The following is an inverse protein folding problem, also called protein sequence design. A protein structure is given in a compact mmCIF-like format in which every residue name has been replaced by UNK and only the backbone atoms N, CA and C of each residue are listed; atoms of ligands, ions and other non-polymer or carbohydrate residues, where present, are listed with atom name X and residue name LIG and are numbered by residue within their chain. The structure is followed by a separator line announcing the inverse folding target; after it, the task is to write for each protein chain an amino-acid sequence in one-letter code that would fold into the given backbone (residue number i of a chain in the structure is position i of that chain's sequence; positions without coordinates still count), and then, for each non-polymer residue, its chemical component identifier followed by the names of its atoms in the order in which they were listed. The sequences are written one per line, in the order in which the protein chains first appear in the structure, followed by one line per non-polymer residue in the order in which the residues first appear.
data_IF_657768269286
#
_entry.id   IF_657768269286
#
_cell.length_a   1.000
_cell.length_b   1.000
_cell.length_c   1.000
_cell.angle_alpha   90.00
_cell.angle_beta   90.00
_cell.angle_gamma   90.00
#
_symmetry.space_group_name_H-M   'P 1'
#
loop_
_entity.id
_entity.type
_entity.pdbx_description
1 polymer ?
#
# COMPACT_ATOMS: atom_id res chain seq x y z
N UNK A 1 -63.27 -25.99 -16.30
CA UNK A 1 -63.55 -24.56 -15.41
C UNK A 1 -62.56 -23.96 -15.84
N UNK A 2 -62.12 -22.56 -16.83
CA UNK A 2 -61.85 -21.92 -17.07
C UNK A 2 -60.55 -21.34 -15.71
N UNK A 3 -59.15 -21.45 -15.74
CA UNK A 3 -58.34 -21.20 -14.61
C UNK A 3 -58.12 -19.58 -14.63
N UNK A 4 -58.82 -19.02 -13.83
CA UNK A 4 -58.67 -17.05 -13.84
C UNK A 4 -57.30 -16.96 -13.55
N UNK A 5 -57.04 -15.38 -14.33
CA UNK A 5 -54.79 -15.61 -14.57
C UNK A 5 -55.07 -15.00 -13.08
N UNK A 6 -53.17 -14.96 -12.62
CA UNK A 6 -53.17 -14.51 -11.31
C UNK A 6 -53.60 -12.64 -11.63
N UNK A 7 -54.24 -12.75 -10.28
CA UNK A 7 -54.24 -11.04 -10.25
C UNK A 7 -52.77 -10.53 -9.72
N UNK A 8 -52.81 -9.58 -10.37
CA UNK A 8 -51.50 -8.80 -10.37
C UNK A 8 -51.44 -7.81 -9.35
N UNK A 9 -50.54 -8.00 -8.61
CA UNK A 9 -50.05 -7.57 -7.30
C UNK A 9 -49.76 -5.98 -7.58
N UNK A 10 -49.94 -5.38 -7.13
CA UNK A 10 -49.99 -3.64 -7.51
C UNK A 10 -48.87 -3.72 -6.17
N UNK A 11 -47.62 -3.20 -6.48
CA UNK A 11 -46.35 -2.89 -6.21
C UNK A 11 -46.78 -1.76 -5.81
N UNK A 12 -46.36 -1.20 -4.75
CA UNK A 12 -46.55 0.66 -4.23
C UNK A 12 -44.99 0.82 -4.58
N UNK A 13 -45.00 1.97 -5.52
CA UNK A 13 -44.01 2.41 -6.10
C UNK A 13 -43.40 3.58 -5.03
N UNK A 14 -42.21 3.00 -4.90
CA UNK A 14 -41.84 4.01 -3.53
C UNK A 14 -41.39 4.83 -4.53
N UNK A 15 -41.89 5.91 -3.76
CA UNK A 15 -41.68 7.34 -3.95
C UNK A 15 -40.40 7.36 -3.59
N UNK A 16 -39.06 7.85 -4.42
CA UNK A 16 -37.75 8.04 -3.50
C UNK A 16 -38.25 9.75 -3.46
N UNK A 17 -38.15 9.83 -1.72
CA UNK A 17 -38.53 11.59 -1.86
C UNK A 17 -37.06 12.09 -2.29
N UNK A 18 -37.09 13.17 -3.05
CA UNK A 18 -35.50 13.72 -3.65
C UNK A 18 -35.55 14.70 -1.76
N UNK A 19 -35.40 14.16 -0.65
CA UNK A 19 -34.39 14.59 0.43
C UNK A 19 -33.33 16.10 -0.57
N UNK A 20 -34.32 17.44 -0.77
CA UNK A 20 -33.23 18.32 -0.91
C UNK A 20 -31.74 18.12 -0.82
N UNK A 21 -30.51 18.23 -1.66
CA UNK A 21 -29.55 17.93 -0.90
C UNK A 21 -29.66 19.88 -1.20
N UNK A 22 -29.33 19.95 0.33
CA UNK A 22 -29.20 21.33 0.87
C UNK A 22 -28.03 21.84 0.13
N UNK A 23 -27.62 22.72 -1.15
CA UNK A 23 -26.70 23.22 -1.39
C UNK A 23 -26.21 23.78 -0.74
N UNK A 24 -24.95 23.70 0.37
CA UNK A 24 -24.31 24.39 1.02
C UNK A 24 -23.43 25.40 0.08
N UNK A 25 -24.06 26.42 -0.35
CA UNK A 25 -23.67 27.14 -1.23
C UNK A 25 -22.46 28.30 -0.34
N UNK A 26 -22.08 27.88 1.04
CA UNK A 26 -21.59 28.30 1.68
C UNK A 26 -20.29 27.48 2.59
N UNK A 27 -20.27 25.82 1.72
CA UNK A 27 -18.48 25.65 2.38
C UNK A 27 -17.64 26.23 1.32
N UNK A 28 -16.88 27.38 1.65
CA UNK A 28 -16.02 28.14 1.19
C UNK A 28 -14.93 27.19 0.72
N UNK A 29 -15.24 27.06 -0.66
CA UNK A 29 -13.86 26.48 -1.90
C UNK A 29 -14.40 27.31 -2.63
N UNK A 30 -13.09 28.64 -2.76
CA UNK A 30 -13.15 29.68 -4.13
C UNK A 30 -13.02 28.13 -5.12
N UNK A 31 -13.43 28.43 -6.44
CA UNK A 31 -14.00 27.35 -7.37
C UNK A 31 -12.06 27.20 -7.76
N UNK A 32 -11.00 28.38 -7.27
CA UNK A 32 -9.40 28.22 -7.61
C UNK A 32 -9.23 27.22 -6.76
N UNK A 33 -9.61 26.20 -5.72
CA UNK A 33 -8.90 25.35 -5.02
C UNK A 33 -8.58 23.90 -5.80
N UNK A 34 -9.17 23.57 -6.41
CA UNK A 34 -8.72 22.15 -7.05
C UNK A 34 -7.38 21.89 -7.33
N UNK A 35 -7.10 20.90 -6.18
CA UNK A 35 -5.66 20.22 -6.38
C UNK A 35 -5.11 20.39 -8.15
N UNK A 36 -4.11 19.94 -7.65
CA UNK A 36 -3.22 20.48 -9.35
C UNK A 36 -2.18 18.89 -9.35
N UNK A 37 -1.96 18.47 -10.29
CA UNK A 37 -0.94 17.27 -10.68
C UNK A 37 0.43 17.83 -10.69
N UNK A 38 1.63 17.51 -10.06
CA UNK A 38 2.82 17.36 -10.04
C UNK A 38 2.85 16.74 -11.14
N UNK A 39 4.39 17.24 -12.14
CA UNK A 39 5.26 16.04 -12.67
C UNK A 39 6.06 15.34 -11.88
N UNK A 40 5.60 14.15 -12.37
CA UNK A 40 6.31 12.53 -11.51
C UNK A 40 7.50 13.29 -11.31
N UNK A 41 7.36 13.03 -9.88
CA UNK A 41 9.01 13.01 -9.08
C UNK A 41 9.55 11.19 -9.19
N UNK A 42 10.48 11.71 -9.85
CA UNK A 42 11.45 10.41 -9.01
C UNK A 42 12.96 10.78 -8.62
N UNK A 43 13.18 10.69 -7.48
CA UNK A 43 14.35 10.90 -6.88
C UNK A 43 14.99 10.06 -6.11
N UNK A 44 14.42 8.88 -6.18
CA UNK A 44 15.64 7.96 -5.48
C UNK A 44 15.05 6.33 -6.50
N UNK A 45 16.55 5.40 -6.30
CA UNK A 45 16.71 4.52 -7.66
C UNK A 45 16.88 2.98 -6.45
N UNK A 46 16.32 1.53 -6.85
CA UNK A 46 16.51 0.69 -6.33
C UNK A 46 18.08 0.35 -6.23
N UNK A 47 18.80 -0.53 -5.58
CA UNK A 47 20.05 -0.80 -6.01
C UNK A 47 19.77 -2.40 -5.77
N UNK A 48 20.06 -3.19 -6.91
CA UNK A 48 19.49 -4.21 -6.82
C UNK A 48 20.51 -5.42 -6.51
N UNK A 49 21.91 -4.74 -5.99
CA UNK A 49 22.87 -5.74 -5.19
C UNK A 49 22.82 -5.89 -3.66
N UNK A 50 22.17 -4.55 -3.23
CA UNK A 50 21.68 -4.41 -1.86
C UNK A 50 20.15 -5.07 -1.12
N UNK A 51 19.91 -5.94 -0.10
CA UNK A 51 18.89 -6.04 0.01
C UNK A 51 17.88 -5.02 1.04
N UNK A 52 18.69 -4.18 1.34
CA UNK A 52 18.55 -3.14 2.27
C UNK A 52 17.88 -1.91 1.98
N UNK A 53 18.75 -1.66 0.77
CA UNK A 53 17.90 -0.90 -0.59
C UNK A 53 16.66 -1.18 -0.51
N UNK A 54 15.91 -0.22 -1.93
CA UNK A 54 14.75 0.25 -2.31
C UNK A 54 14.59 1.30 -3.00
N UNK A 55 13.04 1.50 -3.54
CA UNK A 55 12.39 2.61 -3.95
C UNK A 55 11.78 3.79 -2.96
N UNK A 56 11.70 4.95 -2.61
CA UNK A 56 12.07 5.43 -1.85
C UNK A 56 11.16 7.35 -2.12
N UNK A 57 9.96 7.07 -2.75
CA UNK A 57 9.75 8.64 -3.36
C UNK A 57 8.38 9.28 -2.59
N UNK A 58 9.53 9.04 -1.08
CA UNK A 58 8.82 9.29 0.20
C UNK A 58 8.95 11.44 0.10
N UNK A 59 8.07 12.04 1.16
CA UNK A 59 8.27 13.40 0.88
C UNK A 59 9.68 13.98 1.85
N UNK A 60 10.12 12.75 2.82
CA UNK A 60 11.74 13.41 3.36
C UNK A 60 12.67 13.28 2.35
N UNK A 61 12.86 12.34 1.27
CA UNK A 61 13.82 12.34 0.26
C UNK A 61 13.40 13.40 -1.04
N UNK A 62 12.40 14.10 -1.62
CA UNK A 62 11.89 14.76 -2.48
C UNK A 62 12.24 16.09 -1.48
N UNK A 63 12.20 16.11 -0.54
CA UNK A 63 12.45 17.65 0.56
C UNK A 63 14.26 17.58 0.56
N UNK A 64 14.96 16.42 0.45
CA UNK A 64 15.97 16.35 0.76
C UNK A 64 16.79 16.66 -0.59
N UNK A 65 16.26 16.31 -1.67
CA UNK A 65 17.11 16.37 -3.17
C UNK A 65 16.07 17.71 -3.69
N UNK A 66 15.28 18.32 -3.67
CA UNK A 66 14.66 19.46 -3.98
C UNK A 66 13.61 20.08 -2.48
N UNK A 67 14.71 20.91 -1.82
CA UNK A 67 14.45 21.54 -0.87
C UNK A 67 13.28 22.54 -0.71
N UNK A 68 13.13 23.47 -2.32
CA UNK A 68 12.18 24.43 -2.25
C UNK A 68 10.83 23.74 -3.26
N UNK A 69 10.90 22.50 -3.30
CA UNK A 69 9.39 21.83 -3.70
C UNK A 69 8.34 21.81 -2.32
N UNK A 70 7.10 22.22 -2.96
CA UNK A 70 6.12 22.50 -1.88
C UNK A 70 4.83 21.75 -2.51
N UNK A 71 3.98 20.93 -0.95
CA UNK A 71 3.18 20.71 -1.36
C UNK A 71 2.44 20.63 0.04
N UNK A 72 1.99 22.35 0.06
CA UNK A 72 1.30 22.43 1.19
C UNK A 72 0.14 21.36 2.10
N UNK A 73 -0.65 20.16 1.11
CA UNK A 73 -1.62 19.51 1.36
C UNK A 73 -1.79 18.86 -0.07
N UNK A 74 -1.25 17.65 0.24
CA UNK A 74 -1.49 16.65 -1.06
C UNK A 74 -2.72 16.12 -0.63
N UNK A 75 -3.68 16.07 -1.93
CA UNK A 75 -5.23 15.26 -1.73
C UNK A 75 -4.80 14.28 -2.08
N UNK A 76 -4.33 13.77 -3.13
CA UNK A 76 -4.57 12.62 -4.19
C UNK A 76 -2.81 12.31 -3.99
N UNK A 77 -2.78 10.90 -4.52
CA UNK A 77 -1.38 10.56 -4.83
C UNK A 77 -1.33 9.36 -5.92
N UNK A 78 -0.46 9.38 -7.08
CA UNK A 78 -1.19 8.50 -8.27
C UNK A 78 0.88 8.18 -8.10
N UNK A 79 1.04 6.67 -8.38
CA UNK A 79 2.35 6.43 -7.83
C UNK A 79 2.26 5.30 -9.34
N UNK A 80 3.53 5.22 -10.17
CA UNK A 80 3.88 3.73 -11.01
C UNK A 80 5.01 3.80 -11.58
N UNK A 81 5.17 2.63 -11.65
CA UNK A 81 6.72 2.09 -12.67
C UNK A 81 7.13 2.29 -13.61
N UNK A 82 8.33 3.45 -13.58
CA UNK A 82 8.95 4.45 -14.59
C UNK A 82 8.76 3.56 -16.05
N UNK A 83 8.86 1.83 -15.60
CA UNK A 83 9.37 1.05 -17.46
C UNK A 83 8.10 0.41 -17.12
N UNK A 84 6.73 0.59 -16.79
CA UNK A 84 5.53 0.24 -16.86
C UNK A 84 4.09 0.69 -16.72
N UNK A 85 4.55 1.78 -16.99
CA UNK A 85 3.49 3.36 -16.71
C UNK A 85 1.97 2.38 -17.18
N UNK A 86 1.84 1.96 -18.08
CA UNK A 86 0.38 1.76 -18.23
C UNK A 86 -0.06 0.25 -17.40
N UNK A 87 0.67 -0.25 -16.36
CA UNK A 87 0.30 -1.34 -15.31
C UNK A 87 0.05 -0.75 -14.61
N UNK A 88 -0.80 -1.48 -13.97
CA UNK A 88 -1.26 -1.11 -12.45
C UNK A 88 -0.02 -1.29 -11.29
N UNK A 89 0.06 -1.12 -9.92
CA UNK A 89 1.24 -1.27 -9.09
C UNK A 89 0.38 -2.83 -8.52
N UNK A 90 -0.49 -3.00 -8.51
CA UNK A 90 -1.14 -3.99 -8.39
C UNK A 90 -0.35 -5.35 -9.23
N UNK A 91 -0.79 -4.97 -10.86
CA UNK A 91 -0.33 -5.90 -11.59
C UNK A 91 0.75 -6.26 -11.46
N UNK A 92 2.09 -5.38 -11.12
CA UNK A 92 3.47 -5.53 -11.50
C UNK A 92 3.63 -6.40 -10.27
N UNK A 93 3.23 -7.21 -9.09
CA UNK A 93 3.25 -8.26 -8.35
C UNK A 93 4.51 -8.11 -7.01
N UNK A 94 4.43 -6.75 -7.13
CA UNK A 94 5.68 -6.04 -6.01
C UNK A 94 4.70 -5.54 -4.78
N UNK A 95 5.43 -5.69 -3.33
CA UNK A 95 5.22 -5.47 -2.59
C UNK A 95 5.54 -3.68 -2.61
N UNK A 96 4.65 -2.52 -3.04
CA UNK A 96 4.67 -0.99 -2.44
C UNK A 96 3.79 -0.60 -1.73
N UNK A 97 4.39 0.02 -1.18
CA UNK A 97 3.07 0.90 -0.74
C UNK A 97 3.10 2.12 -1.28
N UNK A 98 1.62 2.87 -1.68
CA UNK A 98 1.42 4.32 -2.68
C UNK A 98 0.73 4.68 -1.42
N UNK A 99 0.66 5.72 -0.78
CA UNK A 99 -0.28 6.57 0.14
C UNK A 99 0.16 7.96 0.72
N UNK A 100 -0.81 8.52 0.15
CA UNK A 100 -0.86 9.83 -0.15
C UNK A 100 -0.70 11.20 1.16
N UNK A 101 -0.06 10.17 2.59
CA UNK A 101 0.79 10.93 3.86
C UNK A 101 2.32 10.28 4.01
N UNK A 102 2.78 9.80 3.55
CA UNK A 102 3.88 8.59 3.37
C UNK A 102 4.94 8.99 2.29
N UNK A 103 3.92 8.66 0.86
CA UNK A 103 4.50 8.79 -0.35
C UNK A 103 4.28 7.35 -1.04
N UNK A 104 5.77 7.02 -1.68
CA UNK A 104 6.02 5.68 -2.43
C UNK A 104 7.26 5.00 -1.27
N UNK A 105 6.95 3.76 -0.50
CA UNK A 105 8.13 2.90 -0.24
C UNK A 105 7.64 1.58 -0.70
N UNK A 106 9.11 1.35 -1.73
CA UNK A 106 8.89 -0.32 -1.94
C UNK A 106 10.49 -0.69 -1.71
N UNK A 107 10.63 -1.97 -0.50
CA UNK A 107 11.95 -2.44 -0.13
C UNK A 107 12.46 -3.77 -0.62
N UNK A 108 13.64 -4.01 -1.14
CA UNK A 108 14.23 -5.10 -1.86
C UNK A 108 13.93 -5.98 -0.91
N UNK A 109 14.18 -5.74 0.33
CA UNK A 109 13.84 -7.46 1.52
C UNK A 109 12.59 -8.00 1.79
N UNK A 110 11.80 -7.26 0.99
CA UNK A 110 9.95 -7.51 0.87
C UNK A 110 9.85 -8.38 -0.08
N UNK A 111 10.94 -7.91 -1.23
CA UNK A 111 10.14 -8.34 -2.81
C UNK A 111 10.77 -9.42 -2.80
N UNK A 112 9.90 -10.99 -3.67
CA UNK A 112 10.37 -12.05 -3.73
C UNK A 112 10.30 -12.18 -5.20
N UNK A 113 10.70 -13.15 -5.56
CA UNK A 113 11.18 -13.55 -7.47
C UNK A 113 9.52 -13.62 -7.59
N UNK A 114 9.10 -13.07 -8.47
CA UNK A 114 7.60 -13.26 -8.91
C UNK A 114 7.27 -11.72 -10.30
N UNK A 115 6.13 -11.88 -10.66
CA UNK A 115 5.31 -10.65 -11.22
C UNK A 115 5.91 -10.97 -12.17
N UNK A 116 5.90 -9.35 -13.25
CA UNK A 116 6.38 -9.25 -14.44
C UNK A 116 7.99 -8.95 -14.52
N UNK A 117 8.48 -8.33 -13.45
CA UNK A 117 10.09 -8.69 -13.58
C UNK A 117 10.41 -9.72 -12.45
N UNK A 118 10.86 -11.05 -12.90
CA UNK A 118 11.19 -12.01 -11.99
C UNK A 118 12.53 -11.95 -11.15
N UNK A 119 12.67 -10.58 -10.70
CA UNK A 119 13.63 -10.64 -9.49
C UNK A 119 13.34 -9.91 -8.35
N UNK A 120 13.92 -10.25 -7.21
CA UNK A 120 13.84 -9.91 -6.16
C UNK A 120 14.40 -8.73 -5.66
N UNK A 121 13.97 -7.20 -6.27
CA UNK A 121 14.27 -6.11 -6.15
C UNK A 121 12.99 -5.21 -6.51
N UNK A 122 12.96 -3.81 -5.74
CA UNK A 122 12.12 -3.07 -6.77
C UNK A 122 12.07 -2.68 -7.81
N UNK A 123 11.34 -2.53 -8.87
CA UNK A 123 11.47 -1.52 -10.02
C UNK A 123 11.37 -0.02 -9.73
N UNK A 124 12.26 0.84 -10.40
CA UNK A 124 11.95 2.48 -10.47
C UNK A 124 10.60 2.43 -10.58
N UNK A 125 10.28 3.45 -9.01
CA UNK A 125 9.29 3.87 -9.27
C UNK A 125 9.11 5.62 -9.27
N UNK A 126 7.84 6.31 -9.45
CA UNK A 126 7.60 7.54 -10.02
C UNK A 126 6.33 7.71 -8.86
N UNK A 127 5.85 9.22 -8.28
CA UNK A 127 4.98 9.46 -8.13
C UNK A 127 4.35 10.59 -8.82
N UNK A 128 3.03 10.70 -9.12
CA UNK A 128 2.54 12.10 -8.61
C UNK A 128 1.79 12.77 -7.76
N UNK A 129 1.28 14.10 -7.10
CA UNK A 129 0.91 14.52 -6.63
C UNK A 129 -0.24 15.53 -6.17
N UNK A 130 -1.91 15.24 -6.12
CA UNK A 130 -2.79 16.10 -6.28
C UNK A 130 -2.45 17.19 -5.49
N UNK A 131 -1.73 18.36 -5.63
CA UNK A 131 -1.49 19.08 -4.34
C UNK A 131 -3.02 20.40 -4.39
N UNK A 132 -2.90 20.88 -2.78
CA UNK A 132 -4.08 22.05 -2.93
C UNK A 132 -3.00 22.96 -3.46
N UNK A 133 -3.71 24.52 -4.28
CA UNK A 133 -2.90 25.71 -4.21
C UNK A 133 -2.53 25.99 -2.75
N UNK A 134 -1.01 26.88 -2.26
CA UNK A 134 -0.82 27.22 -1.02
C UNK A 134 -1.64 28.94 -1.00
N UNK A 135 -2.66 28.44 -0.89
CA UNK A 135 -4.01 29.62 -0.96
C UNK A 135 -4.66 29.71 0.10
N UNK A 136 -4.96 30.61 1.33
CA UNK A 136 -5.41 30.66 2.60
C UNK A 136 -7.07 30.17 2.75
N UNK A 137 -7.75 30.58 1.19
CA UNK A 137 -9.00 29.86 1.22
C UNK A 137 -9.37 28.66 0.69
N UNK A 138 -8.30 27.98 0.63
CA UNK A 138 -7.84 26.56 -0.04
C UNK A 138 -7.20 25.75 1.04
N UNK A 139 -6.59 26.22 2.00
CA UNK A 139 -5.91 25.46 3.34
C UNK A 139 -7.14 25.67 4.48
N UNK A 140 -8.22 25.05 4.63
CA UNK A 140 -8.89 24.70 5.83
C UNK A 140 -8.19 25.30 7.58
N UNK A 141 -8.07 26.40 8.02
CA UNK A 141 -7.19 26.31 9.27
C UNK A 141 -8.12 25.57 10.38
N UNK A 142 -7.53 24.27 10.37
CA UNK A 142 -8.33 23.20 11.51
C UNK A 142 -8.20 24.28 12.84
N UNK A 143 -9.37 25.07 13.03
CA UNK A 143 -9.14 25.49 14.73
C UNK A 143 -10.01 24.66 15.42
N UNK A 144 -9.53 23.89 16.58
CA UNK A 144 -10.30 23.12 17.35
C UNK A 144 -11.60 24.16 18.12
N UNK A 145 -12.83 23.63 17.28
CA UNK A 145 -14.29 24.03 17.69
C UNK A 145 -13.79 23.50 19.16
N UNK A 146 -13.97 23.73 20.43
CA UNK A 146 -14.23 23.34 21.50
C UNK A 146 -15.74 23.80 21.67
N UNK A 147 -16.57 22.31 21.06
CA UNK A 147 -17.71 22.13 21.37
C UNK A 147 -17.82 21.71 23.11
N UNK A 148 -17.96 23.21 23.77
CA UNK A 148 -18.44 22.67 25.35
C UNK A 148 -19.89 22.14 25.18
N UNK A 149 -19.97 20.70 25.17
CA UNK A 149 -21.29 20.22 25.40
C UNK A 149 -21.71 20.63 26.68
N UNK A 150 -23.05 20.94 27.61
CA UNK A 150 -23.44 20.93 28.72
C UNK A 150 -23.92 20.21 29.73
N UNK A 151 -23.20 19.77 30.78
CA UNK A 151 -23.49 18.41 31.71
C UNK A 151 -25.09 17.86 31.38
N UNK A 152 -25.60 16.92 30.82
CA UNK A 152 -27.25 16.52 30.53
C UNK A 152 -27.13 15.72 31.91
N UNK A 153 -27.87 16.21 33.59
CA UNK A 153 -28.19 15.87 34.47
C UNK A 153 -29.31 14.84 34.21
N UNK A 154 -28.95 13.21 34.48
CA UNK A 154 -30.20 12.41 34.68
C UNK A 154 -30.01 11.52 35.58
N UNK A 155 -30.29 12.14 36.68
CA UNK A 155 -30.25 10.79 37.92
C UNK A 155 -31.27 10.07 37.26
N UNK A 156 -30.79 9.10 37.42
CA UNK A 156 -31.73 7.28 37.83
C UNK A 156 -31.08 6.41 38.70
N UNK A 157 -32.03 5.99 39.29
CA UNK A 157 -32.04 5.73 40.78
C UNK A 157 -31.74 4.48 40.67
N UNK A 158 -30.45 3.55 42.07
CA UNK A 158 -30.43 2.35 42.29
C UNK A 158 -31.54 1.67 43.09
N UNK A 159 -32.00 0.76 41.89
CA UNK A 159 -32.45 -0.67 42.94
C UNK A 159 -32.23 -2.07 42.34
N UNK A 160 -31.65 -2.73 43.39
CA UNK A 160 -30.70 -3.95 43.79
C UNK A 160 -32.55 -4.57 44.26
N UNK A 161 -32.53 -6.16 43.63
CA UNK A 161 -33.25 -7.18 44.31
C UNK A 161 -32.42 -8.20 44.90
N UNK A 162 -32.60 -9.38 45.52
CA UNK A 162 -31.78 -9.74 46.63
C UNK A 162 -30.75 -11.30 46.10
N UNK A 163 -29.87 -11.63 46.65
CA UNK A 163 -28.81 -12.55 46.50
C UNK A 163 -29.80 -13.88 47.23
N UNK A 164 -29.82 -15.05 46.41
CA UNK A 164 -29.82 -16.16 47.32
C UNK A 164 -29.02 -17.49 46.84
N UNK A 165 -27.83 -17.71 47.80
CA UNK A 165 -26.51 -18.80 46.94
C UNK A 165 -27.32 -19.99 47.10
N UNK A 166 -26.38 -20.94 46.86
CA UNK A 166 -26.56 -22.34 46.37
C UNK A 166 -25.14 -22.58 45.82
N UNK A 167 -23.66 -22.84 46.40
CA UNK A 167 -22.73 -23.38 46.39
C UNK A 167 -21.96 -24.28 45.20
N UNK A 168 -20.92 -24.94 45.17
CA UNK A 168 -19.99 -25.24 44.41
C UNK A 168 -19.99 -26.68 43.51
N UNK A 169 -19.39 -26.45 42.43
CA UNK A 169 -17.57 -27.72 41.75
C UNK A 169 -16.73 -27.20 40.78
N UNK A 170 -15.43 -27.64 41.21
CA UNK A 170 -14.54 -27.05 39.93
C UNK A 170 -13.69 -27.83 39.08
N UNK A 171 -13.90 -27.12 37.93
CA UNK A 171 -12.47 -27.90 37.52
C UNK A 171 -12.29 -27.41 35.94
N UNK A 172 -10.95 -26.83 35.84
CA UNK A 172 -9.98 -26.70 35.00
C UNK A 172 -9.69 -27.74 34.21
N UNK A 173 -10.18 -28.38 33.24
CA UNK A 173 -9.65 -29.04 32.28
C UNK A 173 -8.52 -28.89 31.44
N UNK A 174 -7.23 -29.10 32.27
CA UNK A 174 -5.94 -29.32 31.42
C UNK A 174 -5.70 -30.13 30.55
N UNK A 175 -5.32 -29.99 29.10
CA UNK A 175 -5.02 -30.47 28.10
C UNK A 175 -3.53 -30.65 27.87
N UNK A 176 -3.30 -32.09 28.40
CA UNK A 176 -1.90 -32.47 27.80
C UNK A 176 -1.16 -32.27 26.49
N UNK A 177 -0.34 -31.50 26.88
CA UNK A 177 0.83 -31.29 26.32
C UNK A 177 1.11 -32.75 24.61
N UNK A 178 0.87 -32.57 23.97
CA UNK A 178 1.78 -33.56 23.41
C UNK A 178 3.34 -32.87 22.65
N UNK A 179 4.34 -33.60 23.30
CA UNK A 179 5.31 -33.84 22.72
C UNK A 179 5.44 -34.57 21.40
N UNK A 180 6.20 -34.56 20.28
CA UNK A 180 6.63 -35.47 19.71
C UNK A 180 7.75 -35.07 19.20
N UNK A 181 8.59 -35.68 20.00
CA UNK A 181 9.91 -36.00 19.71
C UNK A 181 10.20 -37.31 18.78
N UNK A 182 10.60 -37.07 17.49
CA UNK A 182 10.74 -38.32 16.51
C UNK A 182 12.40 -37.45 16.53
N UNK A 183 13.37 -38.71 17.17
CA UNK A 183 14.57 -38.68 17.02
C UNK A 183 15.30 -39.76 16.40
N UNK A 184 16.07 -39.94 15.79
CA UNK A 184 17.01 -40.98 15.02
C UNK A 184 16.95 -40.87 13.04
N UNK A 185 17.93 -41.67 12.68
CA UNK A 185 19.56 -41.46 12.91
C UNK A 185 19.39 -40.45 11.63
N UNK A 186 21.70 -40.54 11.43
CA UNK A 186 22.08 -39.78 10.83
C UNK A 186 23.05 -40.91 10.01
N UNK A 187 22.59 -40.63 8.78
CA UNK A 187 23.12 -41.93 7.52
C UNK A 187 24.48 -41.23 7.10
N UNK A 188 25.45 -41.89 7.62
CA UNK A 188 26.97 -41.87 7.13
C UNK A 188 26.68 -43.09 6.03
N UNK A 189 27.11 -42.53 4.94
CA UNK A 189 28.16 -43.01 3.69
C UNK A 189 28.89 -42.46 2.91
N UNK A 190 30.14 -42.87 2.69
CA UNK A 190 31.58 -42.78 1.87
C UNK A 190 31.45 -42.63 0.96
N UNK A 191 31.78 -41.99 0.07
CA UNK A 191 32.90 -42.43 -1.39
C UNK A 191 32.95 -42.23 -2.61
N UNK A 192 33.33 -40.48 -2.67
CA UNK A 192 34.27 -41.06 -4.05
C UNK A 192 33.31 -40.97 -5.46
N UNK A 193 33.57 -40.32 -6.46
CA UNK A 193 33.63 -40.40 -7.95
C UNK A 193 34.40 -39.52 -8.66
N UNK A 194 35.59 -39.48 -9.27
CA UNK A 194 36.41 -38.79 -9.91
C UNK A 194 35.39 -38.24 -11.19
N UNK A 195 35.24 -37.51 -11.72
CA UNK A 195 34.96 -37.06 -13.09
C UNK A 195 35.58 -36.22 -13.82
N UNK A 196 36.70 -35.73 -14.55
CA UNK A 196 37.39 -34.83 -15.33
C UNK A 196 36.54 -35.22 -16.73
N UNK A 197 36.16 -34.19 -16.65
CA UNK A 197 36.13 -34.21 -18.13
C UNK A 197 36.45 -32.58 -19.36
N UNK A 198 37.40 -33.09 -19.64
CA UNK A 198 37.82 -31.88 -20.45
C UNK A 198 36.88 -31.11 -21.51
N UNK A 199 36.67 -29.72 -21.65
CA UNK A 199 36.79 -29.16 -22.99
C UNK A 199 37.12 -27.70 -22.81
N UNK A 200 38.21 -26.96 -23.56
CA UNK A 200 39.00 -25.95 -23.28
C UNK A 200 39.67 -25.85 -24.62
N UNK A 201 39.06 -25.27 -26.02
CA UNK A 201 39.27 -24.86 -26.95
C UNK A 201 39.27 -23.52 -27.44
N UNK A 202 40.28 -23.02 -27.52
CA UNK A 202 40.60 -21.46 -28.21
C UNK A 202 41.82 -20.75 -27.55
N UNK A 203 42.51 -21.27 -28.68
CA UNK A 203 43.30 -20.39 -29.88
C UNK A 203 44.33 -18.96 -28.94
N UNK A 204 45.17 -19.45 -29.23
CA UNK A 204 46.23 -18.31 -29.23
C UNK A 204 46.58 -17.11 -30.38
N UNK A 205 46.06 -16.09 -30.33
CA UNK A 205 46.83 -14.87 -30.84
C UNK A 205 47.26 -14.53 -32.40
N UNK A 206 47.41 -13.57 -32.85
CA UNK A 206 48.05 -12.17 -32.41
C UNK A 206 47.29 -10.53 -32.91
N UNK A 207 47.35 -9.59 -32.15
CA UNK A 207 46.97 -8.18 -32.73
C UNK A 207 48.04 -8.17 -34.02
N UNK A 208 48.08 -7.00 -34.80
CA UNK A 208 48.00 -5.55 -34.83
C UNK A 208 47.69 -4.94 -35.83
N UNK A 209 48.15 -3.32 -34.80
CA UNK A 209 47.74 -1.87 -35.87
C UNK A 209 46.26 -1.84 -36.99
N UNK A 210 45.98 -0.38 -37.47
CA UNK A 210 46.20 0.54 -37.41
C UNK A 210 45.62 1.69 -37.84
N UNK A 211 45.24 2.95 -37.47
CA UNK A 211 44.98 4.28 -38.07
C UNK A 211 43.47 4.65 -38.47
N UNK A 212 42.77 5.55 -37.91
CA UNK A 212 42.66 6.65 -38.39
C UNK A 212 41.82 7.12 -39.64
N UNK A 213 40.62 7.82 -39.16
CA UNK A 213 39.95 9.10 -39.65
C UNK A 213 38.85 9.78 -39.82
N UNK A 214 38.73 10.87 -39.48
CA UNK A 214 37.34 11.76 -39.19
C UNK A 214 37.17 11.80 -40.65
N UNK A 215 35.69 12.11 -40.89
CA UNK A 215 35.63 13.43 -41.48
C UNK A 215 33.81 14.26 -40.55
N UNK A 216 34.22 15.32 -40.97
CA UNK A 216 32.90 16.47 -40.76
C UNK A 216 31.68 16.44 -40.60
#
# INVERSE_FOLDING_TARGET
TPRAPPASVLVPRLVVSLLSVSNCSSCCCPPDCDCIWTDWIDVSYPDSSDRNSGDYETFENILKHNSSWVCAKAENISCRAEQFPDVSIEDLGQKVECNVNTGLICNNSDQVIGGIVPMPVCLNYEISLCCVPDIPECIPSTTPSTTTTPPSSTMSTVSRPPVSTTAPMPTPSEFPIRTTSTTMPPSSTTSSTTGTMTTGTGTTAPTPTTASTFPT
#
